data_IF_056997917572
#
_entry.id   IF_056997917572
#
_cell.length_a   1.000
_cell.length_b   1.000
_cell.length_c   1.000
_cell.angle_alpha   90.00
_cell.angle_beta   90.00
_cell.angle_gamma   90.00
#
_symmetry.space_group_name_H-M   'P 1'
#
loop_
_entity.id
_entity.type
_entity.pdbx_description
1 polymer ?
#
# COMPACT_ATOMS: atom_id res chain seq x y z
N UNK A 1 18.06 6.90 11.38
CA UNK A 1 16.59 6.74 10.31
C UNK A 1 15.86 5.23 10.06
N UNK A 2 17.10 4.16 10.21
CA UNK A 2 16.51 3.07 10.37
C UNK A 2 15.41 2.26 11.42
N UNK A 3 16.14 2.80 12.59
CA UNK A 3 15.63 2.32 13.54
C UNK A 3 14.19 2.81 13.98
N UNK A 4 14.03 4.47 13.86
CA UNK A 4 12.88 5.52 13.83
C UNK A 4 12.04 4.69 12.69
N UNK A 5 12.22 4.31 11.43
CA UNK A 5 11.07 3.90 10.63
C UNK A 5 10.69 2.36 10.73
N UNK A 6 11.64 1.58 11.47
CA UNK A 6 11.41 0.18 12.27
C UNK A 6 10.20 0.40 13.19
N UNK A 7 10.38 1.38 14.57
CA UNK A 7 10.09 1.47 15.57
C UNK A 7 8.39 1.73 15.18
N UNK A 8 8.31 2.92 13.93
CA UNK A 8 7.19 3.54 13.88
C UNK A 8 6.17 2.63 12.99
N UNK A 9 6.78 1.69 12.48
CA UNK A 9 5.86 0.53 10.87
C UNK A 9 5.45 -0.33 12.04
N UNK A 10 6.30 -1.08 13.16
CA UNK A 10 5.61 -2.09 13.81
C UNK A 10 4.64 -1.52 14.59
N UNK A 11 4.84 -0.08 15.84
CA UNK A 11 3.79 1.00 16.30
C UNK A 11 2.39 0.48 15.49
N UNK A 12 2.47 1.37 13.75
CA UNK A 12 1.30 1.50 12.97
C UNK A 12 0.54 0.17 12.83
N UNK A 13 1.61 -0.92 12.60
CA UNK A 13 0.76 -2.23 12.06
C UNK A 13 0.20 -3.14 13.38
N UNK A 14 0.36 -2.63 14.44
CA UNK A 14 -0.02 -3.14 15.58
C UNK A 14 -1.47 -2.40 16.12
N UNK A 15 -1.44 -0.62 15.93
CA UNK A 15 -2.84 -0.05 15.70
C UNK A 15 -3.63 -0.46 14.84
N UNK A 16 -3.13 -0.46 13.74
CA UNK A 16 -4.29 -0.92 12.34
C UNK A 16 -5.21 -2.21 12.59
N UNK A 17 -4.13 -3.36 13.04
CA UNK A 17 -4.78 -4.51 13.47
C UNK A 17 -5.48 -4.31 14.48
N UNK A 18 -5.37 -3.85 15.55
CA UNK A 18 -6.48 -3.84 16.65
C UNK A 18 -7.26 -2.86 16.43
N UNK A 19 -7.60 -1.86 15.75
CA UNK A 19 -8.44 -0.76 15.30
C UNK A 19 -9.67 -1.76 14.87
N UNK A 20 -9.22 -2.81 13.47
CA UNK A 20 -9.55 -3.97 12.92
C UNK A 20 -10.24 -4.81 13.92
N UNK A 21 -9.44 -5.70 14.65
CA UNK A 21 -9.77 -6.61 15.87
C UNK A 21 -11.08 -5.93 16.46
N UNK A 22 -10.79 -4.53 16.75
CA UNK A 22 -12.00 -4.04 17.77
C UNK A 22 -13.31 -3.55 17.13
N UNK A 23 -12.99 -3.31 15.62
CA UNK A 23 -14.64 -2.80 15.10
C UNK A 23 -15.31 -4.36 15.18
N UNK A 24 -14.35 -5.51 14.81
CA UNK A 24 -15.06 -6.91 14.51
C UNK A 24 -15.04 -7.98 15.57
N UNK A 25 -15.16 -7.39 16.82
CA UNK A 25 -14.84 -8.40 17.86
C UNK A 25 -15.10 -10.28 18.01
N UNK A 26 -16.54 -10.07 17.02
CA UNK A 26 -17.06 -11.73 17.01
C UNK A 26 -16.21 -12.05 15.76
N UNK A 27 -15.06 -11.54 15.02
CA UNK A 27 -14.78 -12.35 14.25
C UNK A 27 -13.25 -13.24 14.75
N UNK A 28 -12.41 -13.97 14.46
CA UNK A 28 -11.11 -14.52 14.87
C UNK A 28 -10.09 -13.41 14.72
N UNK A 29 -9.50 -13.27 15.72
CA UNK A 29 -8.36 -12.40 15.40
C UNK A 29 -7.25 -12.27 14.36
N UNK A 30 -6.61 -11.22 13.76
CA UNK A 30 -5.11 -11.40 12.96
C UNK A 30 -4.07 -12.54 12.77
N UNK A 31 -4.36 -13.59 11.79
CA UNK A 31 -3.38 -14.51 12.19
C UNK A 31 -1.84 -13.14 11.99
N UNK A 32 -0.99 -13.67 13.02
CA UNK A 32 0.27 -12.82 13.17
C UNK A 32 1.64 -13.46 12.40
N UNK A 33 2.40 -13.81 11.70
CA UNK A 33 2.95 -14.56 10.88
C UNK A 33 4.97 -13.30 10.54
N UNK A 34 5.61 -13.94 11.96
CA UNK A 34 6.98 -13.24 12.35
C UNK A 34 7.94 -14.70 10.86
N UNK A 35 8.62 -14.07 10.48
CA UNK A 35 9.41 -14.33 9.43
C UNK A 35 10.63 -13.54 9.13
N UNK A 36 11.82 -14.39 8.31
CA UNK A 36 13.05 -14.10 8.48
C UNK A 36 13.57 -14.40 6.82
N UNK A 37 14.35 -13.73 6.75
CA UNK A 37 15.30 -13.64 5.00
C UNK A 37 16.37 -14.21 5.27
N UNK A 38 16.68 -15.54 4.66
CA UNK A 38 18.40 -15.91 4.46
C UNK A 38 19.35 -14.89 4.11
N UNK A 39 18.63 -14.28 3.03
CA UNK A 39 19.90 -13.02 2.46
C UNK A 39 19.67 -11.77 3.21
N UNK A 40 19.23 -11.42 4.38
CA UNK A 40 18.81 -10.71 5.47
C UNK A 40 17.57 -9.87 5.88
N UNK A 41 17.39 -9.72 6.65
CA UNK A 41 15.93 -9.39 7.28
C UNK A 41 15.12 -9.86 7.99
N UNK A 42 14.06 -9.31 7.98
CA UNK A 42 12.65 -10.03 8.40
C UNK A 42 11.34 -9.01 8.20
N UNK A 43 10.09 -10.04 8.67
CA UNK A 43 8.57 -9.15 8.87
C UNK A 43 8.09 -9.96 9.40
N UNK A 44 6.53 -9.22 9.38
CA UNK A 44 5.72 -9.56 10.13
C UNK A 44 4.53 -9.56 9.46
N UNK A 45 3.72 -10.41 8.86
CA UNK A 45 2.32 -10.46 8.28
C UNK A 45 1.28 -10.41 9.24
N UNK A 46 0.72 -9.54 9.32
CA UNK A 46 -0.80 -9.54 9.83
C UNK A 46 -1.97 -9.90 8.99
N UNK A 47 -2.56 -11.20 8.77
CA UNK A 47 -3.68 -11.80 8.01
C UNK A 47 -4.76 -11.71 8.47
N UNK A 48 -5.76 -11.27 7.55
CA UNK A 48 -7.29 -11.83 8.32
C UNK A 48 -7.99 -12.75 6.89
N UNK A 49 -8.27 -13.87 7.01
CA UNK A 49 -8.89 -14.51 6.03
C UNK A 49 -10.39 -15.50 6.85
N UNK A 50 -11.31 -14.54 6.48
CA UNK A 50 -12.62 -14.97 6.91
C UNK A 50 -12.72 -16.87 6.83
N UNK A 51 -12.99 -17.65 7.71
CA UNK A 51 -13.28 -18.88 7.18
C UNK A 51 -14.60 -19.14 5.80
N UNK A 52 -14.27 -19.76 5.02
CA UNK A 52 -15.28 -19.76 4.28
C UNK A 52 -16.37 -19.57 4.16
N UNK A 53 -16.45 -18.32 3.21
CA UNK A 53 -18.12 -18.06 3.02
C UNK A 53 -19.29 -18.98 2.99
N UNK A 54 -20.27 -18.76 3.65
CA UNK A 54 -21.42 -19.36 3.53
C UNK A 54 -21.66 -19.80 1.81
N UNK A 55 -21.32 -19.03 0.35
CA UNK A 55 -21.46 -19.14 -0.81
C UNK A 55 -20.65 -20.66 -0.92
N UNK A 56 -19.35 -20.79 -0.47
CA UNK A 56 -18.03 -21.84 -0.86
C UNK A 56 -18.86 -23.33 -0.02
N UNK A 57 -19.71 -22.87 1.41
CA UNK A 57 -20.00 -23.85 1.72
C UNK A 57 -21.58 -24.40 1.29
N UNK A 58 -22.24 -23.99 0.83
CA UNK A 58 -23.19 -23.72 -0.23
C UNK A 58 -22.79 -24.45 -1.09
N UNK A 59 -21.80 -24.15 -2.16
CA UNK A 59 -21.27 -25.21 -3.33
C UNK A 59 -20.80 -26.68 -3.07
N UNK A 60 -20.90 -26.75 -1.81
CA UNK A 60 -19.62 -27.90 -1.05
C UNK A 60 -21.11 -29.04 -0.39
N UNK A 61 -22.24 -28.11 -0.26
CA UNK A 61 -23.09 -29.03 0.77
C UNK A 61 -23.23 -28.93 1.85
N UNK A 62 -22.02 -28.08 2.17
CA UNK A 62 -21.57 -28.23 3.71
C UNK A 62 -22.33 -27.08 4.32
N UNK A 63 -22.61 -26.99 5.67
CA UNK A 63 -22.72 -26.43 6.42
C UNK A 63 -22.36 -25.42 7.11
N UNK A 64 -22.28 -23.68 7.08
CA UNK A 64 -21.70 -22.63 7.56
C UNK A 64 -20.87 -22.71 8.66
N UNK A 65 -19.49 -22.56 8.81
CA UNK A 65 -18.82 -22.87 10.38
C UNK A 65 -19.38 -21.90 11.07
N UNK A 66 -19.81 -20.62 11.03
CA UNK A 66 -20.32 -19.98 12.25
C UNK A 66 -21.26 -20.57 12.97
N UNK A 67 -20.91 -20.54 14.38
CA UNK A 67 -21.86 -21.17 15.02
C UNK A 67 -23.12 -20.04 15.56
N UNK A 68 -23.23 -18.85 15.03
CA UNK A 68 -23.70 -17.47 15.33
C UNK A 68 -23.86 -16.98 14.28
N UNK A 69 -24.06 -17.53 12.67
CA UNK A 69 -24.56 -17.26 11.49
C UNK A 69 -24.39 -16.01 11.32
N UNK A 70 -23.57 -15.20 11.76
CA UNK A 70 -23.05 -13.82 11.58
C UNK A 70 -21.83 -13.37 10.42
N UNK A 71 -21.77 -13.12 9.33
CA UNK A 71 -20.60 -12.44 8.61
C UNK A 71 -19.72 -11.69 9.51
N UNK A 72 -18.93 -12.23 8.96
CA UNK A 72 -17.21 -11.41 9.40
C UNK A 72 -17.19 -9.81 8.62
N UNK A 73 -17.09 -8.84 8.87
CA UNK A 73 -16.97 -7.57 8.23
C UNK A 73 -15.80 -7.16 7.05
N UNK A 74 -14.70 -8.09 7.23
CA UNK A 74 -13.71 -8.37 6.69
C UNK A 74 -13.71 -9.44 5.60
N UNK A 75 -13.56 -9.78 4.39
CA UNK A 75 -12.96 -11.13 3.89
C UNK A 75 -11.92 -11.82 3.85
N UNK A 76 -11.02 -10.59 3.38
CA UNK A 76 -9.55 -10.81 3.50
C UNK A 76 -8.70 -9.58 3.75
N UNK A 77 -7.55 -9.61 4.30
CA UNK A 77 -7.34 -8.03 4.67
C UNK A 77 -5.46 -8.69 4.99
N UNK A 78 -4.29 -8.08 4.73
CA UNK A 78 -3.42 -8.10 5.20
C UNK A 78 -3.24 -6.57 5.47
N UNK A 79 -1.91 -6.67 6.50
CA UNK A 79 -1.61 -5.58 7.15
C UNK A 79 -0.14 -5.94 7.31
N UNK A 80 1.03 -5.99 6.45
CA UNK A 80 2.39 -6.51 6.46
C UNK A 80 3.30 -5.27 6.52
N UNK A 81 4.54 -5.91 7.94
CA UNK A 81 5.54 -4.87 7.42
C UNK A 81 6.70 -6.00 6.83
N UNK A 82 8.13 -5.09 6.43
CA UNK A 82 9.23 -5.99 6.39
C UNK A 82 10.07 -4.73 6.39
N UNK A 83 11.34 -5.43 6.68
CA UNK A 83 12.63 -4.68 7.56
C UNK A 83 13.63 -5.64 6.62
N UNK A 84 14.15 -5.43 5.98
CA UNK A 84 14.66 -6.33 4.51
C UNK A 84 16.26 -5.35 4.17
N UNK A 85 17.79 -5.85 4.43
CA UNK A 85 18.71 -5.35 4.00
C UNK A 85 19.38 -6.53 3.39
N UNK A 86 20.20 -6.12 2.59
CA UNK A 86 21.36 -6.91 1.42
C UNK A 86 22.28 -6.09 0.53
N UNK A 87 22.65 -6.79 -0.15
CA UNK A 87 23.30 -5.96 -1.27
C UNK A 87 22.89 -5.71 -2.54
N UNK A 88 22.48 -4.75 -3.19
CA UNK A 88 22.00 -4.07 -4.82
C UNK A 88 22.77 -4.70 -5.74
N UNK A 89 22.45 -5.62 -6.53
CA UNK A 89 23.90 -5.70 -7.37
C UNK A 89 23.56 -4.69 -8.60
N UNK A 90 24.61 -4.50 -9.24
CA UNK A 90 24.54 -3.46 -10.54
C UNK A 90 23.79 -3.15 -10.96
N UNK A 91 23.06 -4.41 -11.56
CA UNK A 91 22.10 -4.34 -12.90
C UNK A 91 20.48 -3.39 -12.17
N UNK A 92 20.73 -3.82 -10.94
CA UNK A 92 19.26 -3.57 -9.89
C UNK A 92 19.45 -2.36 -9.42
N UNK A 93 20.42 -1.77 -9.32
CA UNK A 93 20.78 -0.34 -9.54
C UNK A 93 20.51 0.55 -10.37
N UNK A 94 21.26 0.22 -11.66
CA UNK A 94 20.99 0.56 -12.91
C UNK A 94 19.28 0.84 -13.36
N UNK A 95 18.81 -0.22 -12.79
CA UNK A 95 17.10 -0.44 -13.40
C UNK A 95 15.81 0.82 -12.52
N UNK A 96 16.65 0.74 -11.18
CA UNK A 96 16.40 1.72 -9.83
C UNK A 96 16.23 2.99 -10.25
N UNK A 97 17.43 3.11 -10.83
CA UNK A 97 17.92 4.87 -11.22
C UNK A 97 16.90 5.38 -12.58
N UNK A 98 16.02 4.32 -13.03
CA UNK A 98 15.70 5.24 -14.02
C UNK A 98 14.15 6.24 -13.10
N UNK A 99 13.97 5.63 -12.48
CA UNK A 99 13.06 6.37 -11.19
C UNK A 99 13.40 6.93 -10.26
N UNK A 100 14.82 6.84 -9.54
CA UNK A 100 15.14 7.51 -8.71
C UNK A 100 16.41 8.17 -9.21
N UNK A 101 16.44 9.16 -9.60
CA UNK A 101 17.40 10.11 -9.73
C UNK A 101 18.53 10.24 -8.52
N UNK A 102 18.23 10.15 -7.27
CA UNK A 102 19.64 10.36 -6.44
C UNK A 102 20.60 9.31 -6.17
N UNK A 103 19.86 7.62 -7.10
CA UNK A 103 21.01 6.85 -6.98
C UNK A 103 22.14 6.74 -7.72
N UNK A 104 23.41 6.62 -7.14
CA UNK A 104 24.87 6.54 -7.45
C UNK A 104 24.49 5.57 -9.16
N UNK A 105 26.09 5.97 -9.76
CA UNK A 105 25.57 5.06 -11.07
C UNK A 105 27.11 4.21 -10.33
N UNK A 106 26.53 2.98 -10.66
CA UNK A 106 27.82 2.07 -10.38
C UNK A 106 28.94 2.06 -11.70
N UNK A 107 30.37 2.77 -10.99
CA UNK A 107 31.12 2.97 -11.47
C UNK A 107 32.34 1.90 -10.77
N UNK A 108 31.53 0.71 -10.25
CA UNK A 108 32.14 -0.60 -9.68
C UNK A 108 30.96 -1.81 -10.06
N UNK A 109 32.17 -2.79 -9.85
CA UNK A 109 31.36 -4.32 -10.56
C UNK A 109 30.45 -4.68 -9.34
N UNK A 110 31.06 -4.11 -8.34
CA UNK A 110 30.13 -4.62 -6.69
C UNK A 110 29.41 -3.97 -6.77
N UNK A 111 28.11 -4.64 -5.96
CA UNK A 111 26.59 -4.20 -5.61
C UNK A 111 26.81 -3.56 -4.35
N UNK A 112 25.68 -3.01 -4.03
CA UNK A 112 25.92 -1.79 -2.82
C UNK A 112 25.38 -2.16 -1.52
N UNK A 113 25.41 -2.28 -0.26
CA UNK A 113 24.57 -2.36 0.48
C UNK A 113 23.25 -1.48 0.63
N UNK A 114 21.95 -1.97 0.36
CA UNK A 114 20.72 -1.80 0.78
C UNK A 114 20.42 -1.95 2.38
N UNK A 115 19.25 -0.70 2.63
CA UNK A 115 17.93 -0.96 3.90
C UNK A 115 16.63 -0.74 2.89
N UNK A 116 15.67 -1.77 3.46
CA UNK A 116 14.45 -0.75 3.00
C UNK A 116 13.26 -1.50 4.05
N UNK A 117 12.97 -0.54 4.31
CA UNK A 117 11.36 -0.78 5.85
C UNK A 117 10.20 -0.52 5.58
N UNK A 118 9.20 -0.74 4.98
CA UNK A 118 7.87 -0.32 4.93
C UNK A 118 6.75 -0.80 5.81
N UNK A 119 6.02 -0.66 5.55
CA UNK A 119 4.71 -1.06 5.72
C UNK A 119 3.37 -1.37 4.60
N UNK A 120 3.00 -2.54 4.35
CA UNK A 120 2.04 -2.47 3.22
C UNK A 120 0.84 -3.34 3.80
N UNK A 121 -0.47 -2.66 3.35
CA UNK A 121 -1.78 -2.93 3.51
C UNK A 121 -2.51 -3.17 2.28
N UNK A 122 -3.48 -4.05 2.43
CA UNK A 122 -4.53 -4.23 1.69
C UNK A 122 -6.20 -4.73 2.03
N UNK A 123 -7.52 -3.94 2.39
CA UNK A 123 -8.09 -4.69 2.77
C UNK A 123 -9.36 -5.07 1.83
N UNK A 124 -9.84 -6.05 1.77
CA UNK A 124 -11.07 -6.38 0.90
C UNK A 124 -12.23 -7.05 1.90
N UNK A 125 -13.40 -5.53 1.98
CA UNK A 125 -14.51 -5.77 3.18
C UNK A 125 -15.29 -6.62 2.38
N UNK A 126 -16.17 -7.23 3.24
CA UNK A 126 -16.82 -8.24 2.19
C UNK A 126 -18.93 -7.67 2.34
N UNK A 127 -18.96 -6.69 2.51
CA UNK A 127 -20.04 -6.01 1.93
C UNK A 127 -19.70 -4.71 0.88
N UNK A 128 -20.54 -5.12 -0.39
CA UNK A 128 -20.15 -4.05 -1.52
C UNK A 128 -20.38 -2.83 -1.40
N UNK A 129 -21.00 -2.28 -0.16
CA UNK A 129 -20.73 -1.15 -0.13
C UNK A 129 -19.67 -0.50 1.03
N UNK A 130 -18.69 -1.21 1.08
CA UNK A 130 -17.77 -0.84 1.91
C UNK A 130 -16.86 -1.20 1.13
N UNK A 131 -15.49 0.33 0.89
CA UNK A 131 -14.44 0.18 -0.20
C UNK A 131 -13.36 -0.67 0.09
N UNK A 132 -12.58 -0.99 -1.24
CA UNK A 132 -11.36 -1.99 -0.80
C UNK A 132 -10.61 -0.75 -0.34
N UNK A 133 -9.46 -0.88 0.12
CA UNK A 133 -8.27 0.08 0.63
C UNK A 133 -6.85 -0.38 0.79
N UNK A 134 -6.60 0.53 0.40
CA UNK A 134 -4.54 0.02 0.17
C UNK A 134 -3.82 1.11 0.90
N UNK A 135 -2.96 0.97 1.63
CA UNK A 135 -1.83 2.10 2.04
C UNK A 135 -0.56 1.61 2.36
N UNK A 136 0.44 2.37 1.55
CA UNK A 136 2.01 1.88 1.84
C UNK A 136 2.79 3.21 2.52
N UNK A 137 3.82 2.78 3.29
CA UNK A 137 4.58 3.22 4.13
C UNK A 137 5.84 2.72 4.03
N UNK A 138 7.17 3.75 2.96
CA UNK A 138 8.20 2.73 3.13
C UNK A 138 9.37 3.72 2.90
N UNK A 139 10.13 3.36 3.56
CA UNK A 139 12.21 4.09 3.36
C UNK A 139 12.74 2.92 2.48
N UNK A 140 13.71 3.81 2.06
CA UNK A 140 14.88 2.89 1.28
C UNK A 140 16.04 3.82 1.61
N UNK A 141 17.16 3.08 1.82
CA UNK A 141 18.46 3.83 1.58
C UNK A 141 19.69 3.09 1.25
N UNK A 142 20.71 3.26 0.74
CA UNK A 142 21.61 2.81 0.16
C UNK A 142 23.45 3.09 0.56
N UNK A 143 23.90 2.26 0.99
CA UNK A 143 25.25 3.13 1.98
C UNK A 143 26.37 2.40 1.23
N UNK A 144 27.60 2.99 1.19
CA UNK A 144 28.81 2.20 1.03
C UNK A 144 28.99 1.04 1.56
N UNK A 145 29.47 0.14 1.13
CA UNK A 145 30.34 -1.04 1.49
C UNK A 145 30.77 -0.93 2.80
N UNK A 146 30.61 -1.45 3.99
CA UNK A 146 31.57 -1.54 5.13
C UNK A 146 33.16 -1.57 4.36
N UNK A 147 34.09 -1.03 5.09
CA UNK A 147 35.50 -1.31 4.58
C UNK A 147 36.14 -2.94 4.87
N UNK A 148 36.10 -3.29 4.21
CA UNK A 148 36.82 -5.01 4.77
C UNK A 148 37.62 -3.71 5.33
N UNK A 149 38.02 -5.18 6.78
CA UNK A 149 39.07 -5.07 7.42
C UNK A 149 40.44 -5.58 6.98
N UNK A 150 40.99 -4.57 6.39
CA UNK A 150 42.23 -4.98 5.67
C UNK A 150 43.06 -4.38 6.66
N UNK A 151 43.99 -5.07 7.52
CA UNK A 151 44.75 -5.40 8.42
C UNK A 151 46.07 -4.20 8.77
N UNK A 152 45.31 -2.89 8.15
CA UNK A 152 45.77 -1.59 8.23
C UNK A 152 45.48 -0.54 9.03
N UNK A 153 43.53 -0.90 9.32
CA UNK A 153 42.94 0.12 9.68
C UNK A 153 42.50 -0.40 11.63
N UNK A 154 43.57 -1.14 12.37
CA UNK A 154 43.68 -0.88 13.40
C UNK A 154 44.33 0.18 14.19
N UNK A 155 44.53 1.51 13.68
CA UNK A 155 45.11 2.10 14.46
C UNK A 155 44.63 3.70 14.76
N UNK A 156 43.27 3.74 14.67
CA UNK A 156 41.95 4.71 14.75
C UNK A 156 40.53 3.84 15.20
N UNK A 157 40.52 4.79 16.44
CA UNK A 157 39.13 3.58 17.22
C UNK A 157 38.46 3.54 16.48
N UNK A 158 37.39 3.44 15.38
CA UNK A 158 36.89 3.96 13.84
C UNK A 158 36.23 2.60 14.02
N UNK A 159 35.99 1.53 14.87
CA UNK A 159 35.35 0.18 14.41
C UNK A 159 33.39 0.57 14.80
N UNK A 160 33.40 1.60 14.94
CA UNK A 160 31.80 1.79 15.05
C UNK A 160 31.18 2.96 14.19
N UNK A 161 32.24 3.58 13.20
CA UNK A 161 31.70 4.43 12.16
C UNK A 161 30.43 4.06 11.25
N UNK A 162 29.46 4.61 11.26
CA UNK A 162 28.30 4.21 10.62
C UNK A 162 28.31 4.43 9.12
N UNK A 163 27.90 3.85 8.11
CA UNK A 163 28.52 4.06 6.26
C UNK A 163 27.96 4.66 6.07
N UNK A 164 28.67 5.74 5.26
CA UNK A 164 27.95 6.76 4.59
C UNK A 164 26.93 6.22 3.59
N UNK A 165 25.37 6.91 3.85
CA UNK A 165 24.45 6.91 3.00
C UNK A 165 25.05 7.82 1.65
N UNK A 166 24.63 6.84 0.43
CA UNK A 166 24.47 7.09 -0.58
C UNK A 166 23.73 8.28 -1.42
N UNK A 167 22.21 7.67 -1.00
CA UNK A 167 21.05 7.82 -1.46
C UNK A 167 20.05 7.25 -0.58
N UNK A 168 18.75 7.87 -0.49
CA UNK A 168 17.79 7.68 0.40
C UNK A 168 16.86 8.58 -0.21
N UNK A 169 15.42 7.79 0.14
CA UNK A 169 13.97 8.42 -0.29
C UNK A 169 13.02 7.22 0.95
N UNK A 170 11.70 8.08 0.91
CA UNK A 170 10.42 7.98 1.15
C UNK A 170 9.82 7.54 0.03
N UNK A 171 8.58 6.66 0.05
CA UNK A 171 8.02 6.46 -0.63
C UNK A 171 6.87 6.05 -0.20
N UNK A 172 5.12 6.18 -0.65
CA UNK A 172 4.03 5.32 0.10
C UNK A 172 2.85 6.19 -0.59
N UNK A 173 1.42 6.06 0.46
CA UNK A 173 0.49 6.52 -0.37
C UNK A 173 -0.81 5.69 0.27
N UNK A 174 -2.35 6.10 0.15
CA UNK A 174 -3.21 5.03 0.76
C UNK A 174 -4.06 5.71 -0.79
N UNK A 175 -5.30 5.10 -0.96
CA UNK A 175 -6.06 4.94 -1.98
C UNK A 175 -7.25 4.04 -1.25
N UNK A 176 -8.21 4.28 -2.23
CA UNK A 176 -9.97 4.21 -1.71
C UNK A 176 -9.88 3.47 -3.29
N UNK A 177 -10.86 2.17 -2.83
CA UNK A 177 -11.27 1.67 -4.28
C UNK A 177 -13.01 1.06 -3.45
N UNK A 178 -14.04 2.26 -4.26
CA UNK A 178 -15.33 1.45 -4.34
C UNK A 178 -16.24 0.64 -4.89
N UNK A 179 -16.87 -0.24 -4.18
CA UNK A 179 -17.55 -0.94 -5.56
C UNK A 179 -18.97 0.03 -5.93
N UNK A 180 -19.07 0.57 -4.97
CA UNK A 180 -20.11 1.86 -5.15
C UNK A 180 -20.10 3.33 -4.70
N UNK A 181 -19.95 4.03 -5.06
CA UNK A 181 -19.97 5.54 -4.85
C UNK A 181 -20.54 6.36 -3.62
N UNK A 182 -20.08 7.01 -2.88
CA UNK A 182 -20.80 7.60 -2.01
C UNK A 182 -19.78 8.85 -1.79
N UNK A 183 -20.46 9.90 -2.24
CA UNK A 183 -19.49 10.87 -2.23
C UNK A 183 -19.23 11.49 -1.01
N UNK A 184 -19.84 11.60 0.19
CA UNK A 184 -19.47 11.55 1.87
C UNK A 184 -18.07 11.01 1.95
N UNK A 185 -18.12 9.77 1.38
CA UNK A 185 -17.25 8.97 2.15
C UNK A 185 -15.57 9.57 1.13
N UNK A 186 -16.50 9.48 -0.20
CA UNK A 186 -15.09 10.17 -1.18
C UNK A 186 -13.90 11.59 -0.51
N UNK A 187 -15.36 12.39 -0.05
CA UNK A 187 -15.24 13.88 0.74
C UNK A 187 -14.49 13.60 1.89
N UNK A 188 -14.75 12.56 2.93
CA UNK A 188 -14.34 12.57 4.22
C UNK A 188 -12.71 11.58 3.89
N UNK A 189 -12.58 10.94 2.81
CA UNK A 189 -11.42 10.27 2.84
C UNK A 189 -10.16 11.43 2.22
N UNK A 190 -10.49 12.09 1.38
CA UNK A 190 -9.57 12.90 0.58
C UNK A 190 -9.76 14.33 1.76
N UNK A 191 -10.42 14.55 2.60
CA UNK A 191 -9.91 15.68 3.74
C UNK A 191 -9.51 15.41 4.36
N UNK A 192 -9.25 14.33 5.30
CA UNK A 192 -8.86 13.67 6.15
C UNK A 192 -7.32 12.96 5.49
N UNK A 193 -7.21 12.70 4.41
CA UNK A 193 -5.41 13.11 3.78
C UNK A 193 -5.26 14.33 3.18
N UNK A 194 -5.79 15.42 3.07
CA UNK A 194 -5.39 16.43 2.36
C UNK A 194 -4.56 17.12 3.76
N UNK A 195 -5.56 16.88 4.85
CA UNK A 195 -5.59 17.63 6.39
C UNK A 195 -4.09 16.85 6.82
N UNK A 196 -3.81 16.03 6.52
CA UNK A 196 -2.75 15.34 6.89
C UNK A 196 -1.37 15.91 6.67
N UNK A 197 -1.57 15.92 5.05
CA UNK A 197 -0.61 16.82 4.22
C UNK A 197 0.15 18.32 4.22
N UNK A 198 -1.28 18.87 4.80
CA UNK A 198 -1.12 20.58 4.86
C UNK A 198 0.23 21.06 5.96
N UNK A 199 0.23 20.48 7.32
CA UNK A 199 1.16 20.94 8.33
C UNK A 199 2.68 20.63 7.21
N UNK A 200 2.77 19.78 6.45
CA UNK A 200 4.17 19.60 5.58
C UNK A 200 4.19 20.40 4.25
N UNK A 201 3.12 20.81 3.49
CA UNK A 201 3.07 21.75 2.31
C UNK A 201 2.04 22.17 1.63
N UNK A 202 1.66 22.75 1.28
CA UNK A 202 0.33 23.25 0.70
C UNK A 202 0.27 22.17 -0.24
N UNK A 203 1.45 22.15 -1.29
CA UNK A 203 1.27 21.69 -2.56
C UNK A 203 1.49 19.44 -2.49
N UNK A 204 1.57 19.39 -1.26
CA UNK A 204 1.74 17.71 -1.42
C UNK A 204 0.67 17.13 -1.60
N UNK A 205 -0.99 17.68 -1.04
CA UNK A 205 -2.02 17.15 -1.09
C UNK A 205 -2.20 17.06 -2.68
N UNK A 206 -2.48 18.54 -3.94
CA UNK A 206 -2.56 18.50 -4.86
C UNK A 206 -1.63 17.72 -6.10
N UNK A 207 -0.73 17.33 -5.87
CA UNK A 207 0.60 17.04 -6.38
C UNK A 207 0.11 15.45 -6.31
N UNK A 208 0.50 14.74 -5.22
CA UNK A 208 0.30 13.64 -4.96
C UNK A 208 -1.27 12.88 -5.45
N UNK A 209 -2.36 13.91 -5.06
CA UNK A 209 -3.22 13.00 -5.64
C UNK A 209 -3.46 13.20 -7.01
N UNK A 210 -3.09 13.81 -7.92
CA UNK A 210 -2.51 13.63 -9.26
C UNK A 210 -1.80 12.01 -9.65
N UNK A 211 -0.94 12.00 -8.87
CA UNK A 211 0.19 11.30 -9.26
C UNK A 211 -1.07 9.62 -9.06
N UNK A 212 -1.73 9.76 -7.51
CA UNK A 212 -2.67 8.98 -7.17
C UNK A 212 -3.21 8.29 -8.57
N UNK A 213 -4.02 9.18 -9.02
CA UNK A 213 -5.17 9.36 -10.06
C UNK A 213 -4.38 8.33 -11.75
N UNK A 214 -2.80 9.35 -11.92
CA UNK A 214 -2.04 8.56 -13.01
C UNK A 214 -1.54 6.93 -12.58
N UNK A 215 -1.33 7.00 -11.34
CA UNK A 215 -0.68 5.45 -10.72
C UNK A 215 -1.22 4.30 -10.73
N UNK A 216 -2.60 4.53 -10.60
CA UNK A 216 -3.83 3.32 -10.60
C UNK A 216 -3.81 3.29 -11.54
N UNK A 217 -4.13 3.99 -12.33
CA UNK A 217 -4.82 3.91 -13.84
C UNK A 217 -4.38 2.35 -14.54
N UNK A 218 -5.52 1.62 -15.01
CA UNK A 218 -5.94 0.58 -15.88
C UNK A 218 -5.54 0.89 -17.80
N UNK A 219 -4.78 1.17 -18.27
CA UNK A 219 -4.16 1.55 -19.33
C UNK A 219 -5.61 1.00 -20.54
N UNK A 220 -5.48 -0.71 -20.36
CA UNK A 220 -5.90 -1.69 -21.28
C UNK A 220 -7.81 -1.53 -21.09
N UNK A 221 -8.62 -1.02 -19.97
CA UNK A 221 -9.77 -0.40 -19.71
C UNK A 221 -10.27 0.72 -19.59
N UNK A 222 -9.24 2.01 -19.57
CA UNK A 222 -9.49 3.29 -19.77
C UNK A 222 -10.45 3.77 -18.18
N UNK A 223 -9.98 3.55 -17.62
CA UNK A 223 -10.24 3.62 -16.23
C UNK A 223 -8.99 3.52 -14.91
N UNK A 224 -9.73 4.24 -14.03
CA UNK A 224 -8.60 4.18 -12.74
C UNK A 224 -9.27 2.89 -11.67
N UNK A 225 -8.32 2.30 -11.15
CA UNK A 225 -8.55 1.07 -9.73
C UNK A 225 -9.43 1.62 -8.96
N UNK A 226 -9.44 3.19 -8.59
CA UNK A 226 -10.56 3.46 -7.38
C UNK A 226 -10.61 5.04 -7.58
N UNK A 227 -10.91 5.67 -6.51
CA UNK A 227 -11.26 7.40 -6.55
C UNK A 227 -10.14 7.97 -6.16
N UNK A 228 -9.06 7.12 -5.99
CA UNK A 228 -7.81 8.09 -5.27
C UNK A 228 -7.59 8.15 -4.21
N UNK A 229 -6.85 8.70 -3.82
CA UNK A 229 -6.13 9.02 -2.16
C UNK A 229 -4.85 9.47 -3.02
N UNK A 230 -3.85 9.43 -1.93
CA UNK A 230 -2.48 9.86 -2.47
C UNK A 230 -1.51 9.04 -2.78
N UNK A 231 -0.45 9.63 -3.91
CA UNK A 231 0.66 8.35 -4.10
C UNK A 231 1.96 9.34 -4.24
N UNK A 232 3.31 8.87 -3.63
CA UNK A 232 4.25 9.45 -3.85
C UNK A 232 5.58 8.31 -3.70
N UNK A 233 6.58 8.52 -3.92
CA UNK A 233 8.01 7.77 -4.22
C UNK A 233 8.90 8.94 -4.85
N UNK A 234 10.50 8.35 -4.31
CA UNK A 234 11.52 9.36 -4.83
C UNK A 234 11.31 10.70 -3.83
N UNK A 235 10.88 10.46 -2.11
CA UNK A 235 10.85 12.03 -1.88
C UNK A 235 11.56 11.95 -0.93
N UNK A 236 12.80 13.01 -1.43
CA UNK A 236 14.59 12.90 -0.73
C UNK A 236 14.51 14.13 -0.60
N UNK A 237 16.34 14.26 -0.48
CA UNK A 237 16.65 16.11 -0.41
C UNK A 237 17.15 16.47 -1.61
N UNK A 238 17.06 15.20 -2.71
CA UNK A 238 17.10 16.42 -4.07
C UNK A 238 15.83 16.50 -4.54
N UNK A 239 15.83 17.12 -5.77
CA UNK A 239 15.36 17.74 -7.10
C UNK A 239 13.73 16.72 -7.11
N UNK A 240 12.90 17.13 -7.44
CA UNK A 240 11.67 16.07 -7.14
C UNK A 240 10.93 16.30 -8.32
N UNK A 241 10.84 14.99 -9.76
CA UNK A 241 10.17 15.13 -10.67
C UNK A 241 8.77 16.15 -10.68
N UNK A 242 8.33 15.64 -9.72
CA UNK A 242 6.90 15.89 -9.20
C UNK A 242 6.55 17.68 -8.51
N UNK A 243 7.67 18.28 -8.35
CA UNK A 243 7.74 19.88 -7.96
C UNK A 243 8.93 20.27 -8.85
N UNK A 244 8.30 20.60 -9.86
CA UNK A 244 9.19 22.06 -10.89
C UNK A 244 9.18 23.17 -10.04
N UNK A 245 10.23 23.88 -9.40
CA UNK A 245 10.21 24.60 -9.31
C UNK A 245 10.89 25.14 -7.48
N UNK A 246 9.92 26.14 -7.01
CA UNK A 246 10.21 26.24 -5.71
C UNK A 246 9.96 24.98 -4.60
N UNK A 247 11.73 24.29 -3.94
CA UNK A 247 11.61 23.25 -3.23
C UNK A 247 11.29 23.35 -1.88
N UNK A 248 11.37 24.70 -1.33
CA UNK A 248 10.88 24.73 -0.11
C UNK A 248 9.68 24.73 0.32
N UNK A 249 8.67 24.24 -0.20
CA UNK A 249 7.06 23.85 -0.31
C UNK A 249 7.03 22.40 -0.04
N UNK A 250 8.14 21.34 -0.12
CA UNK A 250 7.95 20.05 0.40
C UNK A 250 8.97 19.60 1.57
N UNK A 251 8.98 18.23 2.17
CA UNK A 251 9.75 17.56 2.51
C UNK A 251 10.94 17.57 1.88
N UNK A 252 12.74 17.51 2.23
CA UNK A 252 13.60 17.58 2.11
C UNK A 252 15.20 17.21 2.81
N UNK A 253 14.48 17.18 4.20
CA UNK A 253 15.56 16.18 5.00
C UNK A 253 14.82 15.05 5.24
N UNK A 254 15.70 13.82 5.70
CA UNK A 254 15.21 12.45 6.23
C UNK A 254 14.06 13.09 7.46
N UNK A 255 14.10 13.85 8.33
CA UNK A 255 13.17 13.75 9.10
C UNK A 255 11.71 14.52 8.91
N UNK A 256 11.93 15.53 8.37
CA UNK A 256 11.06 15.89 7.76
C UNK A 256 10.13 14.86 6.50
N UNK A 257 10.69 14.28 6.10
CA UNK A 257 10.08 13.40 5.17
C UNK A 257 9.34 11.86 5.86
N UNK A 258 10.00 12.02 7.02
CA UNK A 258 9.92 10.83 7.65
C UNK A 258 8.36 11.65 8.75
N UNK A 259 8.85 12.42 9.20
CA UNK A 259 7.50 13.28 9.94
C UNK A 259 5.83 12.97 8.97
N UNK A 260 6.43 13.51 7.74
CA UNK A 260 5.15 13.73 6.75
C UNK A 260 4.42 12.33 6.55
N UNK A 261 5.49 10.82 6.44
CA UNK A 261 5.01 9.57 5.84
C UNK A 261 4.28 9.23 7.07
N UNK A 262 4.74 9.57 8.47
CA UNK A 262 4.00 9.43 9.60
C UNK A 262 2.79 10.05 9.97
N UNK A 263 2.46 11.28 9.02
CA UNK A 263 1.09 12.09 9.00
C UNK A 263 0.19 11.30 8.53
N UNK A 264 0.87 10.84 7.07
CA UNK A 264 -0.22 10.15 6.45
C UNK A 264 -0.48 8.36 6.82
N UNK A 265 0.53 7.64 7.68
CA UNK A 265 0.25 6.69 8.02
C UNK A 265 -0.69 6.82 9.35
N UNK A 266 -0.43 7.75 10.05
CA UNK A 266 -1.75 7.97 11.31
C UNK A 266 -2.81 8.23 10.94
N UNK A 267 -3.15 8.99 9.19
CA UNK A 267 -4.52 9.03 9.01
C UNK A 267 -4.78 8.42 8.51
N UNK A 268 -4.12 7.04 8.01
CA UNK A 268 -5.36 5.62 7.84
C UNK A 268 -7.21 5.35 8.20
N UNK A 269 -6.37 5.35 9.96
CA UNK A 269 -7.19 4.80 10.61
C UNK A 269 -8.49 6.09 10.57
N UNK A 270 -8.24 7.33 10.95
CA UNK A 270 -9.66 8.10 10.86
C UNK A 270 -9.65 8.43 9.21
N UNK A 271 -8.97 8.60 7.99
CA UNK A 271 -9.95 8.58 6.79
C UNK A 271 -10.71 7.27 6.26
N UNK A 272 -10.11 5.78 6.57
CA UNK A 272 -11.03 5.01 6.58
C UNK A 272 -12.15 3.78 7.42
N UNK A 273 -11.65 3.58 8.87
CA UNK A 273 -12.60 3.41 9.66
C UNK A 273 -14.16 3.91 9.58
N UNK A 274 -13.96 5.22 9.57
CA UNK A 274 -15.48 5.59 10.01
C UNK A 274 -16.38 5.26 8.62
N UNK A 275 -15.73 5.52 7.48
CA UNK A 275 -16.20 4.68 5.85
C UNK A 275 -16.78 2.93 6.43
N UNK A 276 -15.63 2.74 6.96
CA UNK A 276 -15.60 1.04 7.03
C UNK A 276 -16.73 0.56 7.71
N UNK A 277 -16.98 1.21 9.08
CA UNK A 277 -18.03 1.47 9.94
C UNK A 277 -19.55 1.83 9.82
N UNK A 278 -19.45 2.48 8.88
CA UNK A 278 -20.80 3.07 8.46
C UNK A 278 -21.73 2.38 7.08
N UNK A 279 -20.17 1.38 6.68
CA UNK A 279 -20.40 1.02 5.08
C UNK A 279 -21.36 -0.51 5.31
N UNK A 280 -20.22 -1.40 6.59
CA UNK A 280 -20.37 -2.91 6.40
C UNK A 280 -21.54 -3.64 6.91
N UNK A 281 -22.66 -3.05 7.72
CA UNK A 281 -23.71 -3.53 7.97
C UNK A 281 -24.98 -3.32 7.22
N UNK A 282 -24.80 -2.56 5.89
CA UNK A 282 -26.09 -2.19 4.75
C UNK A 282 -26.27 -3.68 4.18
N UNK A 283 -27.47 -3.40 3.99
CA UNK A 283 -27.88 -4.99 2.96
C UNK A 283 -28.01 -4.47 1.88
N UNK A 284 -26.97 -5.86 1.16
CA UNK A 284 -26.88 -5.95 -0.17
C UNK A 284 -27.73 -7.05 -0.78
N UNK A 285 -27.99 -7.10 -2.22
CA UNK A 285 -27.99 -7.51 -3.18
C UNK A 285 -27.22 -8.81 -3.76
N UNK A 286 -27.41 -10.22 -4.29
CA UNK A 286 -26.90 -10.56 -5.38
C UNK A 286 -26.16 -9.81 -6.52
N UNK A 287 -26.95 -9.43 -6.66
CA UNK A 287 -26.24 -8.04 -7.91
C UNK A 287 -25.24 -7.36 -7.75
N UNK A 288 -25.53 -7.04 -6.33
CA UNK A 288 -24.07 -5.63 -5.89
C UNK A 288 -23.41 -6.58 -5.61
N UNK A 289 -23.30 -8.02 -5.10
CA UNK A 289 -21.90 -9.08 -4.48
C UNK A 289 -21.00 -9.03 -5.88
N UNK A 290 -22.19 -9.09 -6.98
CA UNK A 290 -21.94 -9.38 -8.55
C UNK A 290 -20.97 -8.58 -8.98
N UNK A 291 -21.77 -7.26 -8.67
CA UNK A 291 -20.94 -6.43 -9.46
C UNK A 291 -19.26 -5.97 -8.54
N UNK A 292 -19.32 -6.27 -7.19
CA UNK A 292 -18.28 -5.93 -6.50
C UNK A 292 -16.87 -6.69 -6.92
N UNK A 293 -17.27 -8.14 -6.98
CA UNK A 293 -16.22 -9.19 -7.60
C UNK A 293 -16.02 -9.00 -8.90
N UNK A 294 -16.75 -8.28 -10.20
CA UNK A 294 -16.78 -7.73 -11.16
C UNK A 294 -14.87 -6.48 -10.84
N UNK A 295 -15.61 -5.54 -10.33
CA UNK A 295 -14.34 -4.47 -9.72
C UNK A 295 -13.53 -5.04 -8.79
N UNK A 296 -13.29 -6.41 -8.30
CA UNK A 296 -12.12 -6.77 -7.28
C UNK A 296 -11.33 -8.00 -8.82
N UNK A 297 -12.06 -8.18 -9.61
CA UNK A 297 -11.35 -8.50 -11.31
C UNK A 297 -10.26 -7.48 -11.78
N UNK A 298 -10.96 -5.86 -11.45
CA UNK A 298 -10.21 -4.88 -11.83
C UNK A 298 -8.86 -4.73 -10.91
N UNK A 299 -9.11 -4.91 -9.53
CA UNK A 299 -8.05 -5.03 -8.84
C UNK A 299 -6.98 -5.82 -9.01
N UNK A 300 -7.27 -6.86 -9.28
CA UNK A 300 -6.26 -8.16 -9.56
C UNK A 300 -5.77 -8.32 -11.11
N UNK A 301 -6.42 -7.56 -12.00
CA UNK A 301 -5.69 -6.47 -13.07
C UNK A 301 -4.56 -5.80 -12.80
N UNK A 302 -5.00 -4.94 -12.19
CA UNK A 302 -4.10 -3.70 -12.43
C UNK A 302 -2.96 -4.73 -11.09
N UNK A 303 -2.53 -5.20 -9.93
CA UNK A 303 -1.87 -5.75 -9.24
C UNK A 303 -1.26 -6.58 -10.29
N UNK A 304 -1.15 -7.62 -10.92
CA UNK A 304 -0.86 -8.29 -11.34
C UNK A 304 0.26 -7.67 -12.86
N UNK A 305 -0.60 -6.90 -13.93
CA UNK A 305 -0.11 -5.94 -14.52
C UNK A 305 0.58 -4.89 -14.43
N UNK A 306 0.05 -3.99 -13.86
CA UNK A 306 0.97 -2.76 -13.79
C UNK A 306 1.43 -2.28 -12.79
N UNK A 307 1.30 -3.23 -11.71
CA UNK A 307 1.68 -2.55 -9.98
C UNK A 307 3.34 -2.64 -9.76
N UNK A 308 3.93 -1.87 -9.85
CA UNK A 308 5.27 -1.88 -9.76
C UNK A 308 6.03 -2.73 -8.50
N UNK A 309 5.64 -2.76 -7.39
CA UNK A 309 5.86 -3.59 -6.27
C UNK A 309 5.31 -5.15 -6.20
N UNK A 310 4.10 -5.24 -7.04
CA UNK A 310 4.24 -6.60 -6.59
C UNK A 310 4.82 -7.25 -8.25
N UNK A 311 5.33 -6.62 -9.06
CA UNK A 311 5.68 -7.36 -10.02
C UNK A 311 7.33 -7.92 -9.81
N UNK A 312 7.82 -6.00 -8.85
CA UNK A 312 9.31 -6.30 -8.42
C UNK A 312 9.46 -7.45 -7.47
N UNK A 313 8.40 -7.38 -6.69
CA UNK A 313 8.17 -8.42 -5.09
C UNK A 313 8.50 -10.20 -5.67
N UNK A 314 7.77 -10.16 -7.14
CA UNK A 314 7.45 -11.38 -7.60
C UNK A 314 9.23 -12.05 -8.89
N UNK A 315 9.76 -11.23 -8.55
CA UNK A 315 10.87 -11.34 -9.89
C UNK A 315 12.21 -11.11 -8.64
N UNK A 316 12.08 -11.03 -7.40
CA UNK A 316 13.10 -10.57 -6.15
C UNK A 316 13.01 -12.24 -5.54
N UNK A 317 14.52 -13.28 -5.79
CA UNK A 317 14.51 -14.00 -5.27
C UNK A 317 15.13 -14.41 -3.80
N UNK A 318 13.85 -15.03 -2.96
CA UNK A 318 13.81 -15.59 -2.05
C UNK A 318 12.30 -14.41 -1.50
N UNK A 319 11.96 -13.94 -2.25
CA UNK A 319 10.91 -13.17 -1.61
C UNK A 319 9.49 -14.04 -1.16
N UNK A 320 9.06 -13.83 0.31
CA UNK A 320 7.88 -14.26 0.35
C UNK A 320 6.68 -14.22 -0.28
N UNK A 321 6.07 -15.19 -1.39
CA UNK A 321 5.11 -14.45 -2.21
C UNK A 321 3.92 -14.76 -1.72
N UNK A 322 3.74 -15.59 -0.49
CA UNK A 322 2.27 -15.04 0.15
C UNK A 322 2.13 -13.60 0.61
N UNK A 323 3.43 -12.98 0.91
CA UNK A 323 3.15 -11.54 1.75
C UNK A 323 3.14 -10.97 0.45
N UNK A 324 3.30 -10.95 -0.31
CA UNK A 324 3.56 -10.32 -2.01
C UNK A 324 1.64 -10.56 -2.49
N UNK A 325 1.10 -11.43 -2.62
CA UNK A 325 0.14 -11.78 -3.11
C UNK A 325 -1.19 -11.67 -2.06
N UNK A 326 -0.92 -11.01 -0.54
CA UNK A 326 -1.82 -10.87 -0.33
C UNK A 326 -2.91 -9.69 -0.06
N UNK A 327 -2.81 -9.19 -1.26
CA UNK A 327 -2.81 -7.73 -1.88
C UNK A 327 -4.22 -8.45 -2.92
N UNK A 328 -4.38 -9.74 -3.26
CA UNK A 328 -5.10 -10.39 -3.92
C UNK A 328 -6.43 -10.68 -3.34
N UNK A 329 -7.83 -10.16 -3.88
CA UNK A 329 -9.34 -10.58 -2.83
C UNK A 329 -8.97 -11.84 -2.91
N UNK A 330 -10.57 -12.71 -2.23
CA UNK A 330 -10.16 -14.24 -2.19
C UNK A 330 -11.11 -14.29 -2.75
N UNK A 331 -11.88 -13.97 -3.67
CA UNK A 331 -13.16 -14.09 -4.75
C UNK A 331 -12.97 -12.81 -5.50
N UNK A 332 -13.01 -12.86 -7.28
CA UNK A 332 -12.91 -11.96 -7.91
C UNK A 332 -13.91 -13.05 -9.45
N UNK A 333 -14.67 -11.87 -10.21
CA UNK A 333 -15.15 -12.05 -11.20
C UNK A 333 -15.08 -11.72 -12.78
N UNK A 334 -14.68 -12.88 -13.87
CA UNK A 334 -14.49 -11.84 -15.19
C UNK A 334 -15.90 -12.55 -16.13
N UNK A 335 -16.19 -11.47 -16.57
CA UNK A 335 -17.46 -12.00 -17.69
C UNK A 335 -17.46 -10.85 -18.92
N UNK A 336 -17.72 -12.18 -19.96
CA UNK A 336 -17.49 -11.65 -21.39
C UNK A 336 -18.53 -10.60 -21.79
N UNK A 337 -17.87 -9.03 -21.82
CA UNK A 337 -18.97 -8.38 -22.79
C UNK A 337 -19.86 -7.75 -21.65
N UNK A 338 -19.37 -8.25 -20.36
CA UNK A 338 -21.22 -7.59 -19.39
C UNK A 338 -21.57 -6.45 -19.14
N UNK A 339 -22.56 -6.15 -19.58
CA UNK A 339 -23.55 -5.26 -19.46
C UNK A 339 -23.30 -3.96 -18.04
N UNK A 340 -22.78 -4.82 -16.69
CA UNK A 340 -23.28 -4.01 -15.72
C UNK A 340 -22.59 -2.75 -15.77
N UNK A 341 -22.98 -1.91 -15.00
CA UNK A 341 -22.05 -0.33 -15.81
C UNK A 341 -22.22 0.17 -16.41
N UNK A 342 -22.20 -0.05 -17.23
CA UNK A 342 -22.91 0.57 -18.70
C UNK A 342 -23.65 1.96 -18.94
N UNK A 343 -25.12 1.13 -18.00
CA UNK A 343 -26.07 2.65 -17.85
C UNK A 343 -25.00 3.57 -17.07
N UNK A 344 -25.62 5.00 -17.37
CA UNK A 344 -24.97 6.02 -16.59
C UNK A 344 -25.41 6.16 -15.36
N UNK A 345 -27.05 6.24 -15.26
CA UNK A 345 -28.02 6.71 -14.59
C UNK A 345 -28.24 5.68 -13.16
N UNK A 346 -27.38 4.23 -13.65
CA UNK A 346 -27.15 3.54 -12.62
C UNK A 346 -26.42 3.66 -11.44
N UNK A 347 -26.15 3.07 -9.94
CA UNK A 347 -25.09 3.40 -9.06
C UNK A 347 -23.89 2.70 -9.49
N UNK A 348 -23.85 1.25 -10.49
CA UNK A 348 -22.89 0.70 -11.02
C UNK A 348 -22.24 2.03 -12.06
N UNK A 349 -22.78 2.67 -12.56
CA UNK A 349 -22.78 3.54 -13.67
C UNK A 349 -21.80 4.68 -13.18
N UNK A 350 -22.39 5.25 -11.77
CA UNK A 350 -21.94 6.43 -11.42
C UNK A 350 -21.02 6.28 -10.76
N UNK A 351 -20.43 5.21 -10.14
CA UNK A 351 -18.97 4.78 -10.48
C UNK A 351 -17.90 4.67 -11.28
N UNK A 352 -18.86 4.18 -12.17
CA UNK A 352 -17.65 4.24 -13.67
C UNK A 352 -17.76 5.32 -14.45
N UNK A 353 -17.94 6.41 -14.59
CA UNK A 353 -17.88 7.75 -14.49
C UNK A 353 -16.47 8.48 -13.89
N UNK A 354 -16.62 8.39 -12.69
CA UNK A 354 -15.81 8.74 -12.13
C UNK A 354 -14.20 8.34 -12.07
N UNK A 355 -14.15 6.58 -11.84
CA UNK A 355 -13.53 6.02 -12.87
C UNK A 355 -12.54 6.38 -14.04
N UNK A 356 -13.11 6.33 -14.95
CA UNK A 356 -13.22 6.97 -16.27
C UNK A 356 -12.38 8.46 -16.10
N UNK A 357 -13.31 8.95 -15.17
CA UNK A 357 -12.73 10.74 -15.41
C UNK A 357 -12.54 10.67 -13.91
N UNK A 358 -11.05 10.84 -13.35
CA UNK A 358 -10.92 11.19 -12.02
C UNK A 358 -11.29 12.71 -12.11
N UNK A 359 -12.18 12.72 -10.86
CA UNK A 359 -12.42 14.27 -10.22
C UNK A 359 -11.73 14.83 -8.74
N UNK A 360 -11.51 16.45 -8.87
CA UNK A 360 -11.63 16.56 -7.35
C UNK A 360 -11.92 16.59 -5.98
N UNK A 361 -12.05 15.94 -5.09
CA UNK A 361 -12.76 15.29 -4.08
C UNK A 361 -13.12 16.83 -2.82
N UNK A 362 -12.17 17.56 -2.56
CA UNK A 362 -11.66 19.00 -1.99
C UNK A 362 -10.77 19.99 -2.26
#
# INVERSE_FOLDING_TARGET
MRERVEEYINKLQDEIVTAFETLDPSSPPFKRDSWVRPQGGSGRSCVFASAASSDLAALNGESSPNASGQQSILEKAGVNISIVHGNLPPAAIKQMRADHSSMPLPEREEGLPFFAAGLSLVVHPRNPHAPTVHANYRYFEITEPKASSSTEASQAGTENAQPKVLAWWFGGGSDLTPSYLYEEDAVHWHTTIRDACTPHGPQLYPTFKKWCDEYFYIPHRGETRGIGGVFFDDLNSGPHARFPGDESKRPRTPDECFAFAQSLGNAFIPSYLPILSKRHSLNYSPAERRWQLLRRGRYVEFNLVYDRGTKFGLMTPGARIESILMSLPETARWEYMSEVGQEEESEEGRVMRVLKAPKEWV
#
